data_IF_263518150934
#
_entry.id   IF_263518150934
#
_cell.length_a   1.000
_cell.length_b   1.000
_cell.length_c   1.000
_cell.angle_alpha   90.00
_cell.angle_beta   90.00
_cell.angle_gamma   90.00
#
_symmetry.space_group_name_H-M   'P 1'
#
loop_
_entity.id
_entity.type
_entity.pdbx_description
1 polymer ?
#
# COMPACT_ATOMS: atom_id res chain seq x y z
N UNK A 1 -4.97 11.39 -20.68
CA UNK A 1 -5.62 10.69 -20.18
C UNK A 1 -5.16 10.62 -18.07
N UNK A 2 -5.98 10.55 -17.48
CA UNK A 2 -5.60 10.16 -15.88
C UNK A 2 -6.69 10.26 -15.03
N UNK A 3 -7.77 11.45 -15.10
CA UNK A 3 -8.55 11.46 -13.65
C UNK A 3 -9.91 10.51 -13.14
N UNK A 4 -10.27 9.61 -14.18
CA UNK A 4 -11.04 9.16 -13.56
C UNK A 4 -11.29 7.59 -13.59
N UNK A 5 -9.84 7.16 -13.57
CA UNK A 5 -9.23 5.81 -13.23
C UNK A 5 -8.96 5.98 -11.44
N UNK A 6 -8.76 7.29 -11.53
CA UNK A 6 -7.92 7.39 -10.07
C UNK A 6 -9.75 7.62 -8.63
N UNK A 7 -10.54 8.28 -9.43
CA UNK A 7 -11.80 8.19 -8.99
C UNK A 7 -12.46 6.85 -9.19
N UNK A 8 -12.74 6.35 -10.05
CA UNK A 8 -13.16 4.49 -9.50
C UNK A 8 -12.73 3.88 -8.28
N UNK A 9 -10.84 4.07 -8.72
CA UNK A 9 -10.49 2.65 -7.48
C UNK A 9 -10.52 3.82 -6.34
N UNK A 10 -10.64 5.08 -6.04
CA UNK A 10 -11.30 5.25 -4.66
C UNK A 10 -12.51 5.40 -4.23
N UNK A 11 -13.40 4.92 -5.71
CA UNK A 11 -14.98 4.40 -4.77
C UNK A 11 -14.90 3.08 -4.76
N UNK A 12 -14.52 2.28 -5.03
CA UNK A 12 -14.29 0.16 -5.04
C UNK A 12 -13.24 0.52 -3.36
N UNK A 13 -12.69 1.50 -2.98
CA UNK A 13 -12.04 1.29 -2.06
C UNK A 13 -13.02 1.37 -0.97
N UNK A 14 -13.87 2.34 -1.22
CA UNK A 14 -14.67 2.97 -0.14
C UNK A 14 -16.16 1.82 -0.33
N UNK A 15 -16.64 1.27 -1.06
CA UNK A 15 -17.10 -0.02 -1.34
C UNK A 15 -16.91 -1.31 -0.22
N UNK A 16 -15.48 -0.97 -0.42
CA UNK A 16 -14.92 -2.15 0.27
C UNK A 16 -14.69 -1.82 1.80
N UNK A 17 -14.55 -0.76 2.50
CA UNK A 17 -14.55 -0.41 3.30
C UNK A 17 -15.75 -0.10 4.09
N UNK A 18 -17.27 -0.05 3.53
CA UNK A 18 -18.39 -0.13 3.54
C UNK A 18 -18.78 -1.32 3.54
N UNK A 19 -17.79 -2.56 3.32
CA UNK A 19 -18.57 -4.14 3.75
C UNK A 19 -18.66 -5.09 4.85
N UNK A 20 -17.80 -3.83 5.42
CA UNK A 20 -17.34 -4.86 7.04
C UNK A 20 -16.03 -6.01 7.07
N UNK A 21 -15.47 -5.85 5.90
CA UNK A 21 -14.76 -7.07 5.56
C UNK A 21 -13.30 -6.48 5.58
N UNK A 22 -11.99 -7.53 6.66
CA UNK A 22 -10.54 -6.86 6.96
C UNK A 22 -10.39 -6.99 5.77
N UNK A 23 -9.89 -6.23 5.47
CA UNK A 23 -9.20 -5.58 4.30
C UNK A 23 -7.90 -5.06 4.24
N UNK A 24 -6.98 -5.59 3.38
CA UNK A 24 -5.73 -4.07 3.65
C UNK A 24 -5.23 -3.94 1.76
N UNK A 25 -5.37 -2.39 1.70
CA UNK A 25 -5.32 -1.73 0.32
C UNK A 25 -4.00 -1.09 0.25
N UNK A 26 -3.21 -1.37 -0.96
CA UNK A 26 -2.30 -1.15 -0.79
C UNK A 26 -2.38 0.02 -1.94
N UNK A 27 -1.84 1.08 -1.75
CA UNK A 27 -2.33 2.05 -2.96
C UNK A 27 -1.18 2.40 -3.51
N UNK A 28 -0.78 1.92 -4.94
CA UNK A 28 0.66 2.45 -5.74
C UNK A 28 0.59 3.08 -6.62
N UNK A 29 1.88 4.00 -6.74
CA UNK A 29 1.97 5.07 -7.94
C UNK A 29 1.85 4.03 -9.28
N UNK A 30 2.67 4.78 -10.26
CA UNK A 30 2.82 4.11 -11.66
C UNK A 30 3.82 2.71 -11.75
N UNK A 31 2.83 1.57 -12.01
CA UNK A 31 3.31 0.30 -12.23
C UNK A 31 4.01 0.37 -12.92
N UNK A 32 5.44 -0.54 -13.06
CA UNK A 32 5.84 -0.63 -14.23
C UNK A 32 6.66 -1.96 -14.20
N UNK A 33 7.38 -2.21 -15.46
CA UNK A 33 7.10 -3.83 -16.09
C UNK A 33 8.76 -3.99 -15.78
N UNK A 34 9.21 -3.36 -14.35
CA UNK A 34 11.20 -4.03 -13.95
C UNK A 34 10.87 -5.16 -13.26
N UNK A 35 11.99 -5.79 -13.22
CA UNK A 35 12.31 -6.93 -12.00
C UNK A 35 11.89 -5.84 -10.51
N UNK A 36 11.45 -6.43 -9.73
CA UNK A 36 11.57 -6.22 -8.30
C UNK A 36 12.73 -6.24 -7.07
N UNK A 37 12.62 -6.24 -5.88
CA UNK A 37 13.32 -6.72 -5.08
C UNK A 37 15.04 -5.95 -5.91
N UNK A 38 14.85 -4.83 -6.35
CA UNK A 38 16.22 -3.95 -7.23
C UNK A 38 16.60 -2.88 -6.29
N UNK A 39 15.26 -2.10 -5.98
CA UNK A 39 15.25 -0.75 -4.75
C UNK A 39 14.73 -1.07 -3.66
N UNK A 40 14.74 -0.67 -2.75
CA UNK A 40 13.70 -0.60 -1.85
C UNK A 40 12.14 0.28 -1.40
N UNK A 41 11.39 0.21 -0.70
CA UNK A 41 9.98 0.94 -0.37
C UNK A 41 10.25 2.10 -0.29
N UNK A 42 8.84 2.75 0.06
CA UNK A 42 8.66 4.20 0.52
C UNK A 42 7.27 3.67 0.98
N UNK A 43 6.72 4.38 2.09
CA UNK A 43 5.32 4.23 2.42
C UNK A 43 4.72 5.48 3.23
N UNK A 44 5.65 6.80 2.82
CA UNK A 44 5.39 7.70 3.09
C UNK A 44 3.82 8.35 2.27
N UNK A 45 3.10 9.50 3.25
CA UNK A 45 1.82 9.76 2.57
C UNK A 45 2.22 10.96 1.32
N UNK A 46 2.23 10.17 0.21
CA UNK A 46 2.02 11.30 -1.25
C UNK A 46 3.17 10.47 -1.94
N UNK A 47 3.86 9.10 -1.64
CA UNK A 47 4.52 8.69 -2.08
C UNK A 47 4.07 8.38 -3.75
N UNK A 48 2.69 7.96 -3.75
CA UNK A 48 2.53 7.20 -5.27
C UNK A 48 2.14 8.57 -5.94
N UNK A 49 2.00 9.93 -5.82
CA UNK A 49 1.60 10.94 -6.67
C UNK A 49 3.11 10.97 -7.58
N UNK A 50 4.27 10.68 -7.44
CA UNK A 50 5.16 10.74 -8.04
C UNK A 50 6.27 9.36 -8.45
N UNK A 51 5.73 8.70 -7.05
CA UNK A 51 6.27 7.33 -7.31
C UNK A 51 6.13 6.45 -8.40
N UNK A 52 6.92 5.31 -8.97
CA UNK A 52 6.31 4.21 -9.30
C UNK A 52 6.58 3.18 -8.38
N UNK A 53 6.20 2.18 -8.93
CA UNK A 53 6.38 0.77 -8.25
C UNK A 53 6.68 -0.07 -9.27
N UNK A 54 7.73 -1.08 -9.18
CA UNK A 54 7.97 -2.33 -9.96
C UNK A 54 6.29 -3.50 -9.73
N UNK A 55 6.24 -4.36 -10.85
CA UNK A 55 5.06 -4.81 -10.55
C UNK A 55 4.96 -6.16 -9.89
N UNK A 56 6.30 -6.07 -9.64
CA UNK A 56 6.58 -7.46 -9.02
C UNK A 56 6.78 -7.19 -7.27
N UNK A 57 7.37 -5.93 -7.12
CA UNK A 57 7.47 -5.76 -5.77
C UNK A 57 6.12 -5.28 -4.87
N UNK A 58 5.37 -4.72 -6.34
CA UNK A 58 3.71 -5.05 -5.96
C UNK A 58 2.80 -6.23 -5.32
N UNK A 59 3.33 -6.71 -6.57
CA UNK A 59 2.81 -8.65 -5.98
C UNK A 59 2.81 -9.00 -4.90
N UNK A 60 4.62 -8.94 -4.21
CA UNK A 60 5.25 -9.12 -3.34
C UNK A 60 5.02 -8.72 -1.79
N UNK A 61 4.76 -7.32 -1.90
CA UNK A 61 3.77 -6.52 -0.78
C UNK A 61 2.44 -7.15 -0.42
N UNK A 62 1.88 -7.74 -2.01
CA UNK A 62 0.69 -7.73 -1.83
C UNK A 62 0.67 -9.32 -0.87
N UNK A 63 1.86 -10.10 -1.26
CA UNK A 63 2.03 -11.87 -0.13
C UNK A 63 2.44 -11.23 1.17
N UNK A 64 3.25 -10.50 1.44
CA UNK A 64 3.25 -10.13 2.67
C UNK A 64 2.18 -9.60 3.79
N UNK A 65 1.55 -8.63 2.97
CA UNK A 65 0.34 -8.14 3.88
C UNK A 65 -1.01 -9.24 3.91
N UNK A 66 -0.49 -10.59 3.68
CA UNK A 66 -1.61 -11.50 3.89
C UNK A 66 -1.16 -11.98 5.79
N UNK A 67 0.18 -12.11 5.39
CA UNK A 67 0.61 -12.37 6.93
C UNK A 67 0.64 -11.47 8.53
N UNK A 68 -0.33 -10.17 8.06
CA UNK A 68 -0.76 -9.31 8.79
C UNK A 68 -2.22 -9.07 9.00
N UNK A 69 -2.88 -9.77 9.51
CA UNK A 69 -4.61 -9.44 9.45
C UNK A 69 -5.23 -7.89 10.28
N UNK A 70 -5.39 -7.17 9.43
CA UNK A 70 -5.79 -6.07 10.19
C UNK A 70 -7.36 -6.11 10.96
N UNK A 71 -7.26 -5.70 12.47
CA UNK A 71 -8.99 -5.80 12.98
C UNK A 71 -9.83 -4.89 12.09
N UNK A 72 -9.68 -3.73 11.64
CA UNK A 72 -10.87 -2.66 11.45
C UNK A 72 -10.56 -2.21 9.57
N UNK A 73 -9.59 -3.27 9.26
CA UNK A 73 -8.83 -2.51 7.47
C UNK A 73 -8.12 -1.53 8.00
N UNK A 74 -6.91 -2.08 6.90
CA UNK A 74 -5.63 -0.98 6.81
C UNK A 74 -5.45 -1.02 4.85
N UNK A 75 -5.58 0.54 5.16
CA UNK A 75 -4.88 1.41 3.70
C UNK A 75 -3.44 1.95 4.04
N UNK A 76 -2.91 2.18 3.23
CA UNK A 76 -0.95 2.44 3.07
C UNK A 76 -0.92 2.99 1.69
N UNK A 77 0.09 3.56 1.17
CA UNK A 77 0.83 4.21 0.01
C UNK A 77 2.13 3.12 0.25
N UNK A 78 2.95 2.49 -1.02
CA UNK A 78 4.04 1.75 -1.42
C UNK A 78 4.23 2.65 -2.74
N UNK A 79 5.69 2.87 -2.95
CA UNK A 79 6.72 3.34 -4.15
C UNK A 79 7.82 2.64 -3.94
N UNK A 80 8.19 2.65 -4.83
CA UNK A 80 9.85 2.27 -4.88
C UNK A 80 10.55 2.96 -4.35
N UNK A 81 11.53 3.27 -3.49
CA UNK A 81 12.29 3.95 -2.77
C UNK A 81 13.61 3.38 -1.91
N UNK A 82 14.43 3.98 -0.63
CA UNK A 82 15.06 3.74 -0.07
C UNK A 82 15.34 2.80 1.17
N UNK A 83 14.35 2.55 1.56
CA UNK A 83 13.71 1.82 3.12
C UNK A 83 13.79 0.16 2.59
N UNK A 84 15.00 -0.07 3.46
CA UNK A 84 14.67 -2.01 3.22
C UNK A 84 13.93 -2.19 3.95
N UNK A 85 13.51 -3.15 3.64
CA UNK A 85 12.49 -3.99 4.79
C UNK A 85 12.95 -5.46 4.92
N UNK A 86 13.19 -5.56 5.85
CA UNK A 86 14.03 -7.05 6.42
C UNK A 86 12.53 -7.73 7.14
N UNK A 87 12.30 -7.26 7.60
CA UNK A 87 10.60 -7.78 8.34
C UNK A 87 9.66 -6.96 8.26
N UNK A 88 8.81 -7.57 7.24
CA UNK A 88 7.44 -7.29 6.86
C UNK A 88 6.13 -7.31 7.78
N UNK A 89 6.50 -8.10 9.05
CA UNK A 89 5.54 -8.36 9.88
C UNK A 89 5.55 -7.15 10.77
N UNK A 90 6.91 -6.83 11.51
CA UNK A 90 6.84 -5.50 12.26
C UNK A 90 6.77 -4.07 11.22
N UNK A 91 7.13 -4.35 10.09
CA UNK A 91 6.86 -2.77 9.52
C UNK A 91 5.43 -2.58 9.30
N UNK A 92 4.74 -3.36 8.52
CA UNK A 92 3.10 -3.30 8.09
C UNK A 92 2.52 -3.26 9.58
N UNK A 93 2.91 -3.90 10.94
CA UNK A 93 2.18 -3.22 12.32
C UNK A 93 2.56 -2.15 12.38
N UNK A 94 3.81 -1.84 12.30
CA UNK A 94 4.22 -0.14 12.18
C UNK A 94 3.62 0.65 11.96
N UNK A 95 3.40 0.43 10.21
CA UNK A 95 2.53 1.18 9.81
C UNK A 95 1.02 1.40 9.95
N UNK A 96 0.43 0.89 10.44
CA UNK A 96 -0.75 0.46 10.74
C UNK A 96 -1.02 1.16 12.14
N UNK A 97 -0.36 1.14 13.48
CA UNK A 97 -0.29 1.64 14.63
C UNK A 97 -0.10 3.42 13.99
N UNK A 98 0.90 3.79 13.17
CA UNK A 98 1.07 5.23 12.95
C UNK A 98 -0.04 5.28 11.63
N UNK A 99 -1.39 5.09 11.54
CA UNK A 99 -2.48 5.42 10.85
C UNK A 99 -3.31 5.30 12.08
N UNK A 100 -3.86 4.53 12.83
CA UNK A 100 -4.57 4.86 14.20
C UNK A 100 -3.52 6.29 14.70
N UNK A 101 -3.03 6.69 15.10
CA UNK A 101 -2.66 7.46 15.94
C UNK A 101 -3.07 8.92 15.27
N UNK A 102 -3.62 8.72 14.33
CA UNK A 102 -4.00 10.07 13.40
C UNK A 102 -5.65 10.38 13.62
N UNK A 103 -6.59 9.42 14.15
CA UNK A 103 -8.18 9.81 14.28
C UNK A 103 -8.07 10.61 15.59
N UNK A 104 -8.91 11.71 15.63
CA UNK A 104 -8.83 12.55 16.55
C UNK A 104 -10.46 12.28 17.85
#
# INVERSE_FOLDING_TARGET
>A
MKNNAKKLAEQDESRLVASGIPYTIVRVGMLQNTPGGTQGFSFEKGSTEKGSLSKEDAAFICVEALGVIPPVGFTFEAANGEEKVSDWKECLTRLMEKSEQKLP
#
